data_IF_859228381791
#
_entry.id   IF_859228381791
#
_cell.length_a   1.000
_cell.length_b   1.000
_cell.length_c   1.000
_cell.angle_alpha   90.00
_cell.angle_beta   90.00
_cell.angle_gamma   90.00
#
_symmetry.space_group_name_H-M   'P 1'
#
loop_
_entity.id
_entity.type
_entity.pdbx_description
1 polymer ?
#
# COMPACT_ATOMS: atom_id res chain seq x y z
N UNK A 1 15.82 -26.91 -6.26
CA UNK A 1 15.24 -26.13 -5.72
C UNK A 1 14.14 -25.31 -4.70
N UNK A 2 13.87 -25.06 -4.53
CA UNK A 2 12.46 -24.46 -3.42
C UNK A 2 11.99 -23.65 -3.97
N UNK A 3 11.62 -23.39 -4.66
CA UNK A 3 10.64 -22.11 -5.58
C UNK A 3 10.10 -21.56 -4.26
N UNK A 4 10.63 -20.41 -3.95
CA UNK A 4 10.28 -19.38 -2.85
C UNK A 4 8.11 -19.47 -2.94
N UNK A 5 7.78 -19.01 -3.98
CA UNK A 5 6.23 -18.99 -4.12
C UNK A 5 5.95 -19.78 -5.29
N UNK A 6 4.95 -20.35 -4.98
CA UNK A 6 3.72 -21.34 -6.02
C UNK A 6 3.64 -20.57 -7.71
N UNK A 7 4.21 -21.48 -8.23
CA UNK A 7 4.01 -21.12 -9.85
C UNK A 7 2.64 -20.94 -10.25
N UNK A 8 2.11 -19.62 -10.56
CA UNK A 8 1.03 -19.62 -11.97
C UNK A 8 1.42 -20.96 -12.85
N UNK A 9 -0.22 -21.77 -13.14
CA UNK A 9 -0.24 -23.01 -13.67
C UNK A 9 0.02 -22.37 -15.51
N UNK A 10 0.70 -23.53 -16.00
CA UNK A 10 1.31 -23.13 -17.50
C UNK A 10 0.90 -22.32 -18.28
N UNK A 11 -0.70 -22.44 -18.27
CA UNK A 11 -1.13 -21.61 -19.31
C UNK A 11 -1.64 -20.07 -18.06
N UNK A 12 -1.29 -19.85 -17.23
CA UNK A 12 -1.93 -18.08 -16.64
C UNK A 12 -0.49 -17.74 -17.01
N UNK A 13 -0.71 -16.19 -16.52
CA UNK A 13 0.04 -15.54 -16.09
C UNK A 13 0.68 -14.83 -14.83
N UNK A 14 2.02 -14.78 -14.24
CA UNK A 14 2.37 -14.55 -13.47
C UNK A 14 3.63 -13.22 -13.03
N UNK A 15 4.09 -12.86 -11.98
CA UNK A 15 4.92 -12.03 -11.50
C UNK A 15 6.55 -12.96 -12.08
N UNK A 16 7.29 -12.10 -12.78
CA UNK A 16 8.63 -12.59 -13.09
C UNK A 16 9.33 -13.25 -12.15
N UNK A 17 9.69 -14.78 -11.72
CA UNK A 17 10.31 -14.93 -10.58
C UNK A 17 11.67 -14.37 -10.03
N UNK A 18 12.51 -14.17 -11.30
CA UNK A 18 14.42 -13.16 -10.37
C UNK A 18 13.99 -12.37 -10.29
N UNK A 19 12.54 -10.91 -10.61
CA UNK A 19 12.95 -10.03 -10.10
C UNK A 19 12.45 -10.07 -8.66
N UNK A 20 11.23 -11.28 -8.52
CA UNK A 20 10.72 -11.15 -7.19
C UNK A 20 11.75 -11.76 -6.06
N UNK A 21 12.64 -13.07 -6.61
CA UNK A 21 13.42 -13.65 -5.91
C UNK A 21 14.48 -12.52 -5.13
N UNK A 22 15.08 -11.51 -6.45
CA UNK A 22 15.97 -10.50 -6.34
C UNK A 22 15.18 -9.63 -5.45
N UNK A 23 14.21 -9.26 -5.37
CA UNK A 23 13.54 -7.79 -4.45
C UNK A 23 13.50 -8.75 -2.50
N UNK A 24 13.11 -9.78 -3.02
CA UNK A 24 12.96 -10.52 -1.28
C UNK A 24 13.68 -10.78 -0.82
N UNK A 25 15.31 -11.20 -1.93
CA UNK A 25 16.26 -11.13 -0.96
C UNK A 25 17.15 -10.12 -0.14
N UNK A 26 17.11 -8.87 -1.15
CA UNK A 26 17.41 -7.77 -0.51
C UNK A 26 16.82 -6.85 0.25
N UNK A 27 15.19 -7.17 0.61
CA UNK A 27 14.47 -7.23 1.56
C UNK A 27 14.96 -7.80 2.59
N UNK A 28 15.46 -8.97 2.75
CA UNK A 28 15.81 -9.94 3.70
C UNK A 28 17.41 -9.20 4.47
N UNK A 29 18.02 -8.95 3.47
CA UNK A 29 19.58 -8.10 3.82
C UNK A 29 18.91 -7.12 4.59
N UNK A 30 18.15 -6.06 4.20
CA UNK A 30 17.94 -4.94 4.66
C UNK A 30 17.60 -5.25 6.72
N UNK A 31 16.04 -6.04 6.45
CA UNK A 31 16.17 -6.44 7.52
C UNK A 31 16.59 -7.11 8.48
N UNK A 32 17.67 -7.88 8.02
CA UNK A 32 18.40 -8.59 8.61
C UNK A 32 20.02 -7.37 9.40
N UNK A 33 20.14 -6.80 8.79
CA UNK A 33 21.04 -5.22 8.62
C UNK A 33 20.43 -4.50 9.53
N UNK A 34 18.96 -4.33 10.16
CA UNK A 34 18.38 -3.19 11.07
C UNK A 34 18.59 -2.10 10.37
N UNK A 35 18.37 -1.97 9.23
CA UNK A 35 18.54 -0.60 8.46
C UNK A 35 17.30 0.03 7.80
N UNK A 36 16.29 -0.51 8.95
CA UNK A 36 14.40 -0.30 8.82
C UNK A 36 14.22 1.12 8.22
N UNK A 37 15.16 2.21 8.75
CA UNK A 37 15.32 3.46 7.75
C UNK A 37 15.51 3.77 6.37
N UNK A 38 16.27 3.50 5.81
CA UNK A 38 16.28 3.14 4.50
C UNK A 38 15.22 2.54 3.76
N UNK A 39 14.58 1.53 4.18
CA UNK A 39 13.01 1.04 3.42
C UNK A 39 12.23 1.82 3.86
N UNK A 40 12.24 2.98 2.64
CA UNK A 40 10.85 3.68 2.95
C UNK A 40 10.03 3.06 2.53
N UNK A 41 8.54 3.37 3.40
CA UNK A 41 7.07 1.97 3.13
C UNK A 41 6.93 2.48 2.06
N UNK A 42 7.06 3.93 1.09
CA UNK A 42 6.98 3.99 -0.33
C UNK A 42 7.88 3.16 -1.59
N UNK A 43 8.70 2.51 -1.07
CA UNK A 43 9.86 2.22 -2.02
C UNK A 43 9.40 0.21 -1.86
N UNK A 44 9.39 -0.23 -0.47
CA UNK A 44 8.92 -1.28 -0.84
C UNK A 44 6.90 -1.28 -1.80
N UNK A 45 6.23 -0.44 -1.79
CA UNK A 45 4.54 -0.17 -2.12
C UNK A 45 4.43 -0.07 -3.59
N UNK A 46 6.40 0.64 -4.18
CA UNK A 46 5.93 1.06 -6.09
C UNK A 46 6.75 0.38 -6.33
N UNK A 47 7.13 -1.64 -6.22
CA UNK A 47 7.49 -2.09 -6.76
C UNK A 47 6.61 -2.76 -7.65
N UNK A 48 7.09 -2.80 -9.06
CA UNK A 48 6.35 -3.58 -9.87
C UNK A 48 7.06 -4.32 -10.63
N UNK A 49 6.21 -5.73 -11.08
CA UNK A 49 6.69 -6.78 -11.59
C UNK A 49 6.67 -6.83 -12.83
N UNK A 50 7.25 -7.38 -13.63
CA UNK A 50 6.66 -7.49 -15.14
C UNK A 50 5.60 -9.31 -15.03
N UNK A 51 4.88 -9.31 -15.89
CA UNK A 51 4.09 -10.35 -16.24
C UNK A 51 4.23 -11.18 -17.25
N UNK A 52 4.78 -12.49 -16.93
CA UNK A 52 5.41 -13.16 -17.84
C UNK A 52 4.70 -14.47 -17.22
N UNK A 53 4.01 -15.75 -18.60
CA UNK A 53 3.61 -17.07 -18.64
C UNK A 53 4.85 -18.06 -17.84
N UNK A 54 3.79 -18.59 -16.59
CA UNK A 54 4.85 -19.63 -15.98
C UNK A 54 5.50 -18.65 -14.91
N UNK A 55 5.23 -17.37 -14.50
CA UNK A 55 5.91 -17.07 -13.08
C UNK A 55 4.86 -17.01 -11.86
N UNK A 56 5.91 -16.23 -11.04
CA UNK A 56 4.86 -16.61 -9.24
C UNK A 56 3.42 -16.20 -9.46
N UNK A 57 2.65 -17.18 -8.74
CA UNK A 57 0.75 -16.50 -8.79
C UNK A 57 1.22 -14.93 -7.88
N UNK A 58 0.68 -14.65 -8.62
CA UNK A 58 0.48 -12.63 -7.88
C UNK A 58 0.06 -12.29 -6.71
N UNK A 59 -1.50 -13.34 -6.46
CA UNK A 59 -1.99 -13.06 -5.01
C UNK A 59 -1.01 -13.70 -4.02
N UNK A 60 -0.22 -14.67 -4.43
CA UNK A 60 1.05 -15.18 -3.30
C UNK A 60 1.77 -14.39 -3.16
N UNK A 61 2.59 -13.28 -3.72
CA UNK A 61 3.39 -12.38 -3.92
C UNK A 61 2.78 -11.64 -3.56
N UNK A 62 2.17 -10.76 -3.30
CA UNK A 62 1.47 -9.73 -3.16
C UNK A 62 1.06 -9.72 -1.79
N UNK A 63 0.48 -10.97 -1.17
CA UNK A 63 -0.10 -11.27 0.23
C UNK A 63 1.74 -11.74 1.23
N UNK A 64 2.57 -11.79 0.25
CA UNK A 64 3.93 -11.58 0.99
C UNK A 64 4.46 -10.32 1.11
N UNK A 65 4.52 -9.61 -0.13
CA UNK A 65 4.88 -8.33 0.26
C UNK A 65 4.07 -7.50 0.86
N UNK A 66 2.99 -7.81 1.60
CA UNK A 66 1.99 -7.46 2.76
C UNK A 66 2.67 -7.80 3.66
N UNK A 67 3.13 -9.07 3.85
CA UNK A 67 3.63 -9.32 5.19
C UNK A 67 4.93 -8.72 5.93
N UNK A 68 5.69 -8.36 4.48
CA UNK A 68 6.95 -8.12 4.70
C UNK A 68 6.93 -6.33 5.34
N UNK A 69 5.69 -5.30 4.81
CA UNK A 69 5.26 -4.28 5.17
C UNK A 69 5.32 -4.79 6.26
N UNK A 70 4.45 -5.15 6.69
CA UNK A 70 4.13 -4.94 8.17
C UNK A 70 5.16 -5.28 9.19
N UNK A 71 6.27 -6.48 8.76
CA UNK A 71 7.12 -6.75 9.35
C UNK A 71 8.03 -5.54 9.44
N UNK A 72 8.76 -4.65 8.52
CA UNK A 72 8.97 -3.34 8.48
C UNK A 72 9.10 -2.55 9.56
N UNK A 73 7.12 -2.29 9.28
CA UNK A 73 6.86 -1.13 10.14
C UNK A 73 6.48 -1.66 11.94
N UNK A 74 6.64 -2.87 11.99
CA UNK A 74 6.25 -3.57 13.30
C UNK A 74 7.88 -3.57 14.06
N UNK A 75 8.58 -3.47 13.69
CA UNK A 75 10.50 -3.33 14.17
C UNK A 75 10.76 -2.17 14.01
N UNK A 76 10.18 -1.00 12.74
CA UNK A 76 10.38 0.29 13.42
C UNK A 76 9.50 1.27 14.40
N UNK A 77 8.66 0.48 14.53
CA UNK A 77 7.75 0.87 15.99
C UNK A 77 8.14 0.63 17.34
N UNK A 78 9.12 -0.92 17.11
CA UNK A 78 9.55 -1.58 18.43
C UNK A 78 10.91 -0.49 18.65
N UNK A 79 11.63 -0.24 17.74
CA UNK A 79 12.63 0.16 17.77
C UNK A 79 12.52 2.07 18.10
N UNK A 80 11.46 2.41 17.60
CA UNK A 80 11.02 3.92 17.98
C UNK A 80 10.38 4.03 19.15
N UNK A 81 9.66 2.94 19.64
CA UNK A 81 8.68 2.99 21.22
C UNK A 81 9.75 2.71 22.42
N UNK A 82 10.72 1.84 21.73
CA UNK A 82 12.02 1.71 22.97
C UNK A 82 12.74 3.10 23.04
N UNK A 83 13.23 3.70 21.86
CA UNK A 83 13.84 4.86 22.59
C UNK A 83 12.80 5.92 22.76
N UNK A 84 12.08 6.35 22.53
CA UNK A 84 10.56 7.36 22.92
C UNK A 84 9.35 7.39 23.20
N UNK A 85 9.26 5.79 23.92
CA UNK A 85 7.76 5.74 23.81
C UNK A 85 6.94 5.64 23.31
N UNK A 86 5.78 4.52 23.80
CA UNK A 86 4.46 4.62 23.15
C UNK A 86 3.91 6.06 22.42
N UNK A 87 3.90 7.09 23.37
CA UNK A 87 3.10 8.39 23.17
C UNK A 87 3.91 9.02 22.29
N UNK A 88 5.17 9.02 22.36
CA UNK A 88 5.54 9.73 20.61
C UNK A 88 5.24 9.10 19.47
N UNK A 89 5.31 7.66 19.67
CA UNK A 89 4.80 7.16 18.40
C UNK A 89 2.98 7.19 18.08
N UNK A 90 2.49 7.42 18.78
CA UNK A 90 1.23 7.51 18.61
C UNK A 90 0.83 9.07 18.38
N UNK A 91 1.33 9.97 18.88
CA UNK A 91 1.80 11.28 18.27
C UNK A 91 2.18 11.20 16.84
N UNK A 92 3.70 10.91 16.21
CA UNK A 92 3.89 10.94 15.04
C UNK A 92 2.69 10.11 14.10
N UNK A 93 1.96 8.96 14.85
CA UNK A 93 0.93 9.04 14.17
C UNK A 93 -0.25 9.50 13.69
N UNK A 94 -0.60 10.32 14.45
CA UNK A 94 -1.61 11.10 14.51
C UNK A 94 -1.58 12.54 13.62
N UNK A 95 0.01 12.94 13.53
CA UNK A 95 0.49 13.48 12.72
C UNK A 95 0.66 13.36 11.03
N UNK A 96 0.47 11.90 10.96
CA UNK A 96 0.73 11.08 9.43
C UNK A 96 -0.77 11.27 9.26
N UNK A 97 -1.65 10.79 9.97
CA UNK A 97 -2.88 11.11 9.74
C UNK A 97 -3.47 12.47 9.57
N UNK A 98 -3.36 13.08 10.41
CA UNK A 98 -3.65 14.99 9.86
C UNK A 98 -3.47 15.18 8.39
N UNK A 99 -2.07 14.53 7.57
CA UNK A 99 -1.96 15.22 6.56
C UNK A 99 -2.87 14.50 5.46
N UNK A 100 -4.10 13.52 5.83
CA UNK A 100 -4.53 12.69 4.61
C UNK A 100 -6.31 13.51 5.52
N UNK A 101 -6.85 14.61 6.24
CA UNK A 101 -7.63 15.34 6.50
C UNK A 101 -8.15 16.36 5.12
N UNK A 102 -7.18 17.11 4.62
CA UNK A 102 -7.27 18.21 3.94
C UNK A 102 -7.78 17.87 2.59
N UNK A 103 -7.23 16.55 2.51
CA UNK A 103 -8.25 15.73 1.02
C UNK A 103 -9.44 15.18 1.10
N UNK A 104 -9.48 14.48 2.46
CA UNK A 104 -10.83 13.50 2.85
C UNK A 104 -11.85 15.05 2.36
N UNK A 105 -11.65 15.77 3.15
CA UNK A 105 -12.35 16.97 3.13
C UNK A 105 -12.88 17.46 1.85
N UNK A 106 -12.49 17.06 1.03
CA UNK A 106 -12.96 17.63 -0.55
C UNK A 106 -14.01 17.21 -1.17
N UNK A 107 -14.85 17.85 -1.69
CA UNK A 107 -16.07 17.46 -2.42
C UNK A 107 -15.66 16.20 -3.18
N UNK A 108 -17.15 15.20 -2.75
CA UNK A 108 -16.60 14.02 -4.48
C UNK A 108 -16.77 14.40 -5.45
N UNK A 109 -15.79 13.71 -6.61
CA UNK A 109 -15.32 14.17 -7.44
C UNK A 109 -14.25 15.39 -7.89
N UNK A 110 -13.73 15.78 -6.42
CA UNK A 110 -13.10 17.27 -6.62
C UNK A 110 -11.77 16.70 -6.20
N UNK A 111 -11.47 15.39 -4.98
CA UNK A 111 -10.48 15.11 -4.07
C UNK A 111 -9.26 14.52 -4.93
N UNK A 112 -9.14 14.32 -6.21
CA UNK A 112 -7.65 14.10 -6.59
C UNK A 112 -8.24 15.03 -8.44
N UNK A 113 -6.72 15.41 -8.57
CA UNK A 113 -6.72 15.75 -10.10
C UNK A 113 -7.90 15.12 -11.39
N UNK A 114 -8.55 15.39 -12.15
CA UNK A 114 -8.38 14.52 -13.13
C UNK A 114 -7.83 14.05 -14.00
N UNK A 115 -7.94 12.68 -14.35
CA UNK A 115 -7.00 12.27 -15.19
C UNK A 115 -7.02 12.78 -16.81
N UNK A 116 -5.61 12.64 -17.36
CA UNK A 116 -5.72 13.51 -18.89
C UNK A 116 -6.44 12.34 -20.06
N UNK A 117 -6.74 10.92 -19.68
CA UNK A 117 -7.03 10.45 -20.05
C UNK A 117 -7.97 8.77 -19.94
N UNK A 118 -7.55 8.06 -19.29
CA UNK A 118 -7.75 7.19 -18.50
C UNK A 118 -7.43 7.26 -17.21
N UNK A 119 -8.38 6.85 -16.19
CA UNK A 119 -7.40 7.31 -14.82
C UNK A 119 -8.51 6.08 -14.35
N UNK A 120 -8.82 5.99 -12.67
CA UNK A 120 -9.58 5.22 -11.83
C UNK A 120 -10.87 6.18 -11.92
N UNK A 121 -11.82 5.33 -11.92
CA UNK A 121 -13.48 6.63 -11.64
C UNK A 121 -13.75 6.91 -10.55
N UNK A 122 -14.11 8.21 -10.84
CA UNK A 122 -13.91 8.86 -9.42
C UNK A 122 -14.83 8.19 -8.62
N UNK A 123 -16.20 8.16 -9.14
CA UNK A 123 -16.61 6.98 -8.38
C UNK A 123 -16.71 5.93 -7.28
N UNK A 124 -15.73 5.31 -7.81
CA UNK A 124 -14.99 4.02 -7.08
C UNK A 124 -14.10 4.49 -6.24
N UNK A 125 -13.25 5.41 -6.45
CA UNK A 125 -12.45 5.76 -5.61
C UNK A 125 -12.96 6.82 -4.39
N UNK A 126 -13.77 7.64 -4.73
CA UNK A 126 -14.63 8.60 -3.69
C UNK A 126 -15.40 7.66 -2.98
N UNK A 127 -16.02 6.46 -3.33
CA UNK A 127 -16.47 5.61 -2.19
C UNK A 127 -15.28 4.93 -1.02
N UNK A 128 -14.48 4.79 -1.66
CA UNK A 128 -13.28 4.29 -0.62
C UNK A 128 -12.59 5.07 0.20
N UNK A 129 -12.75 6.24 -0.49
CA UNK A 129 -12.10 7.83 0.51
C UNK A 129 -13.18 8.16 1.70
N UNK A 130 -15.20 7.74 1.73
CA UNK A 130 -15.82 7.66 2.47
C UNK A 130 -15.62 6.92 3.29
N UNK A 131 -15.13 5.56 3.12
CA UNK A 131 -14.90 4.40 4.07
C UNK A 131 -13.47 4.56 5.06
N UNK A 132 -12.67 5.52 4.27
CA UNK A 132 -11.15 6.32 4.78
C UNK A 132 -12.03 7.12 6.10
N UNK A 133 -12.78 8.17 5.57
CA UNK A 133 -13.02 9.16 6.59
C UNK A 133 -14.16 8.88 7.34
N UNK A 134 -15.19 7.28 7.81
CA UNK A 134 -15.87 6.75 8.37
C UNK A 134 -14.97 6.30 9.37
N UNK A 135 -13.75 5.48 8.63
CA UNK A 135 -12.43 4.82 9.90
C UNK A 135 -12.16 6.15 11.37
N UNK A 136 -11.64 7.23 10.41
CA UNK A 136 -10.95 7.96 11.04
C UNK A 136 -11.93 9.14 12.22
N UNK A 137 -13.10 8.89 11.72
CA UNK A 137 -14.52 9.46 12.89
C UNK A 137 -14.88 8.21 13.62
N UNK A 138 -14.12 7.01 13.71
CA UNK A 138 -14.32 5.86 14.45
C UNK A 138 -15.97 4.92 13.98
N UNK A 139 -16.43 5.73 13.05
CA UNK A 139 -17.75 4.79 12.70
C UNK A 139 -17.85 3.66 12.24
N UNK A 140 -16.55 2.85 11.48
CA UNK A 140 -16.34 2.09 10.75
C UNK A 140 -14.74 1.68 11.03
N UNK A 141 -14.62 -0.27 11.46
CA UNK A 141 -13.32 -0.48 10.87
C UNK A 141 -13.08 -0.66 9.66
N UNK A 142 -11.51 -0.04 9.21
CA UNK A 142 -11.10 -0.81 7.99
C UNK A 142 -9.97 -1.03 8.06
N UNK A 143 -9.22 -1.62 7.54
CA UNK A 143 -8.09 -2.71 7.31
C UNK A 143 -6.84 -2.34 6.75
N UNK A 144 -5.77 -2.54 6.40
CA UNK A 144 -4.80 -1.59 5.82
C UNK A 144 -4.90 -2.71 4.47
N UNK A 145 -4.99 -3.90 4.60
CA UNK A 145 -5.82 -5.31 3.46
C UNK A 145 -6.43 -4.95 2.72
N UNK A 146 -7.55 -4.32 3.19
CA UNK A 146 -9.28 -3.98 2.57
C UNK A 146 -9.07 -2.94 1.31
N UNK A 147 -8.33 -1.80 1.80
CA UNK A 147 -7.67 -0.41 1.14
C UNK A 147 -6.90 -1.23 0.16
N UNK A 148 -5.76 -1.78 -0.01
CA UNK A 148 -4.91 -2.63 -1.07
C UNK A 148 -5.89 -3.35 -2.37
N UNK A 149 -7.07 -3.89 -1.35
CA UNK A 149 -7.50 -5.36 -2.57
C UNK A 149 -8.98 -4.70 -3.09
N UNK A 150 -8.52 -2.86 -3.18
CA UNK A 150 -10.12 -2.49 -3.68
C UNK A 150 -9.29 -2.09 -5.17
N UNK A 151 -10.25 -2.51 -5.58
CA UNK A 151 -9.96 -2.66 -7.55
C UNK A 151 -11.17 -1.67 -7.94
N UNK A 152 -10.25 -0.32 -8.66
CA UNK A 152 -11.13 1.17 -9.32
C UNK A 152 -11.41 0.16 -10.39
N UNK A 153 -12.36 0.63 -11.55
CA UNK A 153 -13.07 0.78 -12.39
C UNK A 153 -12.13 1.48 -13.31
N UNK A 154 -11.73 1.45 -14.65
CA UNK A 154 -11.24 2.48 -15.51
C UNK A 154 -12.17 3.52 -15.64
N UNK A 155 -12.25 4.57 -15.86
CA UNK A 155 -12.73 5.80 -16.84
C UNK A 155 -12.21 6.49 -17.93
N UNK A 156 -13.05 7.57 -17.97
CA UNK A 156 -12.20 8.62 -19.57
C UNK A 156 -12.41 9.91 -18.58
N UNK A 157 -11.50 10.63 -18.96
CA UNK A 157 -11.45 12.30 -19.21
C UNK A 157 -11.89 12.38 -17.76
N UNK A 158 -12.74 13.08 -17.43
CA UNK A 158 -13.71 13.95 -16.07
C UNK A 158 -14.19 13.25 -15.44
N UNK A 159 -14.21 11.99 -16.09
CA UNK A 159 -14.76 11.06 -14.53
C UNK A 159 -13.84 9.62 -14.27
N UNK A 160 -12.45 10.58 -14.49
CA UNK A 160 -11.85 9.56 -13.73
C UNK A 160 -10.61 10.48 -13.01
N UNK A 161 -10.10 10.15 -11.76
CA UNK A 161 -8.60 10.59 -11.04
C UNK A 161 -7.61 9.74 -11.81
N UNK A 162 -6.25 11.12 -11.70
CA UNK A 162 -5.81 10.83 -12.04
C UNK A 162 -4.93 9.74 -10.88
N UNK A 163 -4.26 8.01 -11.57
CA UNK A 163 -3.62 6.69 -10.85
C UNK A 163 -2.96 7.10 -10.11
N UNK A 164 -2.03 8.25 -10.25
CA UNK A 164 -0.55 8.51 -9.44
C UNK A 164 -0.50 9.07 -8.44
N UNK A 165 -1.71 9.68 -8.45
CA UNK A 165 -2.15 10.61 -7.52
C UNK A 165 -2.84 9.85 -6.52
N UNK A 166 -3.86 9.66 -7.10
CA UNK A 166 -4.25 8.09 -6.29
C UNK A 166 -3.82 7.40 -5.04
N UNK A 167 -3.15 6.62 -5.95
CA UNK A 167 -1.89 5.55 -5.78
C UNK A 167 -0.87 5.92 -4.49
N UNK A 168 -0.41 7.59 -4.70
CA UNK A 168 0.10 7.41 -3.42
C UNK A 168 -0.46 7.93 -2.50
N UNK A 169 -1.76 8.51 -2.29
CA UNK A 169 -2.73 8.60 -1.13
C UNK A 169 -2.76 7.53 -0.58
N UNK A 170 -3.29 6.61 -1.26
CA UNK A 170 -3.48 5.36 -0.67
C UNK A 170 -2.72 4.74 -0.08
N UNK A 171 -1.44 4.53 -0.30
CA UNK A 171 -0.17 3.90 -0.01
C UNK A 171 0.18 4.87 1.86
N UNK A 172 -0.68 6.12 1.71
CA UNK A 172 -0.44 6.87 3.20
C UNK A 172 -1.06 6.55 4.13
N UNK A 173 -2.79 6.32 3.52
CA UNK A 173 -3.40 5.68 4.35
C UNK A 173 -3.28 4.33 4.55
N UNK A 174 -2.61 3.50 4.28
CA UNK A 174 -2.05 2.12 4.46
C UNK A 174 -1.21 2.03 5.61
N UNK A 175 -0.15 3.03 5.16
CA UNK A 175 0.67 3.18 6.51
C UNK A 175 -0.04 3.48 7.94
N UNK A 176 -0.93 4.50 7.84
CA UNK A 176 -1.46 5.19 9.42
C UNK A 176 -2.12 4.21 9.81
N UNK A 177 -2.82 3.21 9.02
CA UNK A 177 -3.67 2.04 9.19
C UNK A 177 -2.78 0.52 9.57
N UNK A 178 -1.86 0.36 8.95
CA UNK A 178 -0.57 -0.97 9.68
C UNK A 178 0.33 0.31 11.13
N UNK A 179 0.00 1.28 11.19
CA UNK A 179 0.77 1.67 12.16
C UNK A 179 -0.09 1.75 13.69
N UNK A 180 -1.41 1.36 13.35
CA UNK A 180 -2.43 1.33 14.36
C UNK A 180 -2.61 -0.09 14.81
N UNK A 181 -2.73 -0.93 13.66
CA UNK A 181 -3.19 -2.48 13.55
C UNK A 181 -2.33 -3.42 14.72
#
# INVERSE_FOLDING_TARGET
MSDMFPKAGLMRRGYRAEQVDHYFATAHEIYDAGEVEEMDSEGVRTVAFDIVRGGYQADAVDAALDRLEAAFLQRRRADFVAEHGRQAWMDQVAELATTLYPRLLRPVGERFSPAERIGYAKQDVDALMDQVAAYFDSQAPLTASQVRGTVFSAARRSRAYDEASVDRYLARVVEVLLSVE
#
